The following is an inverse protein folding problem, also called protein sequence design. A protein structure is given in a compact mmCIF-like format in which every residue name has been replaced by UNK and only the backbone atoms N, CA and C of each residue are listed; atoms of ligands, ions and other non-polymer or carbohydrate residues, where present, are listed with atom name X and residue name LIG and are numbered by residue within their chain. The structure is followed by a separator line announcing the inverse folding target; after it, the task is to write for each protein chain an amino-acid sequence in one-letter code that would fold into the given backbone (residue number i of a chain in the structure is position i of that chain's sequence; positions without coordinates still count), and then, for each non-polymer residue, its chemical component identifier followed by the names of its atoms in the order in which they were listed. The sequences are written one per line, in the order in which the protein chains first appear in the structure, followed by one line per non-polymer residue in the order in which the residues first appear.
data_IF_624466742093
#
_entry.id   IF_624466742093
#
_cell.length_a   1.000
_cell.length_b   1.000
_cell.length_c   1.000
_cell.angle_alpha   90.00
_cell.angle_beta   90.00
_cell.angle_gamma   90.00
#
_symmetry.space_group_name_H-M   'P 1'
#
loop_
_entity.id
_entity.type
_entity.pdbx_description
1 polymer ?
#
# COMPACT_ATOMS: atom_id res chain seq x y z
N UNK A 1 18.07 -13.63 -8.20
CA UNK A 1 18.81 -12.64 -8.51
C UNK A 1 17.68 -11.60 -8.77
N UNK A 2 17.17 -11.66 -10.05
CA UNK A 2 16.35 -11.15 -10.78
C UNK A 2 15.02 -10.22 -9.69
N UNK A 3 14.40 -11.82 -8.94
CA UNK A 3 13.27 -11.57 -8.03
C UNK A 3 13.27 -11.14 -6.83
N UNK A 4 14.59 -10.90 -6.47
CA UNK A 4 15.26 -10.23 -4.87
C UNK A 4 15.13 -8.63 -5.53
N UNK A 5 16.16 -8.13 -6.48
CA UNK A 5 16.33 -6.94 -7.00
C UNK A 5 14.81 -6.22 -7.43
N UNK A 6 14.00 -6.37 -8.23
CA UNK A 6 12.63 -6.34 -7.97
C UNK A 6 11.65 -6.09 -6.86
N UNK A 7 12.12 -6.70 -5.41
CA UNK A 7 11.00 -6.91 -4.66
C UNK A 7 11.91 -6.12 -3.88
N UNK A 8 13.05 -5.17 -3.45
CA UNK A 8 13.94 -4.23 -3.01
C UNK A 8 13.59 -2.87 -3.53
N UNK A 9 13.38 -3.10 -5.07
CA UNK A 9 13.13 -1.89 -5.53
C UNK A 9 12.02 -1.11 -5.60
N UNK A 10 11.02 -2.13 -5.35
CA UNK A 10 9.50 -2.17 -4.57
C UNK A 10 9.04 -1.59 -3.78
N UNK A 11 9.52 -2.24 -2.54
CA UNK A 11 9.39 -2.18 -1.51
C UNK A 11 9.95 -0.19 -1.05
N UNK A 12 11.22 -0.01 -1.73
CA UNK A 12 11.93 1.38 -2.15
C UNK A 12 10.95 2.29 -2.55
N UNK A 13 10.42 1.93 -3.18
CA UNK A 13 9.09 3.17 -3.97
C UNK A 13 8.02 3.44 -3.73
N UNK A 14 8.12 2.32 -2.59
CA UNK A 14 6.51 2.50 -1.33
C UNK A 14 7.10 3.05 -0.60
N UNK A 15 8.01 2.84 0.67
CA UNK A 15 8.51 3.71 1.63
C UNK A 15 8.72 5.24 0.77
N UNK A 16 9.34 5.31 -0.52
CA UNK A 16 9.66 6.73 -0.91
C UNK A 16 7.98 7.75 -1.30
N UNK A 17 7.00 6.32 -1.44
CA UNK A 17 5.60 7.42 -1.67
C UNK A 17 5.45 8.26 -0.73
N UNK A 18 5.36 7.30 0.56
CA UNK A 18 5.11 8.08 2.18
C UNK A 18 6.21 9.32 1.77
N UNK A 19 7.58 9.35 1.67
CA UNK A 19 8.74 10.28 2.03
C UNK A 19 8.00 11.41 0.97
N UNK A 20 8.09 10.86 0.01
CA UNK A 20 7.42 12.34 -1.10
C UNK A 20 6.28 12.81 -0.38
N UNK A 21 5.36 12.08 -0.28
CA UNK A 21 3.89 12.44 -0.14
C UNK A 21 4.09 13.57 1.66
N UNK A 22 4.91 13.24 2.18
CA UNK A 22 5.01 14.01 3.57
C UNK A 22 5.78 15.04 2.94
N UNK A 23 7.20 15.22 2.46
CA UNK A 23 7.95 16.13 1.79
C UNK A 23 7.31 17.07 1.00
N UNK A 24 5.96 16.82 -0.04
CA UNK A 24 5.40 17.73 -0.51
C UNK A 24 4.89 18.50 0.85
N UNK A 25 3.77 17.43 1.44
CA UNK A 25 2.63 18.48 2.25
C UNK A 25 2.63 18.45 3.44
N UNK A 26 4.10 18.20 4.05
CA UNK A 26 4.36 18.29 5.27
C UNK A 26 5.09 20.24 5.48
N UNK A 27 5.79 20.00 3.82
CA UNK A 27 6.17 21.77 3.87
C UNK A 27 5.57 22.55 2.97
N UNK A 28 4.00 22.38 2.71
CA UNK A 28 2.94 23.42 1.97
C UNK A 28 3.46 23.33 0.82
N UNK A 29 4.04 22.94 -0.20
CA UNK A 29 4.40 23.18 -1.34
C UNK A 29 3.40 22.76 -2.13
N UNK A 30 2.39 21.90 -1.88
CA UNK A 30 0.87 21.62 -3.12
C UNK A 30 -0.10 21.28 -1.79
N UNK A 31 -1.49 21.52 -2.18
CA UNK A 31 -2.05 21.03 -0.86
C UNK A 31 -2.40 19.60 -1.56
N UNK A 32 -3.04 18.80 -0.47
CA UNK A 32 -3.38 17.03 -0.95
C UNK A 32 -4.39 17.20 -1.91
N UNK A 33 -5.47 17.90 -2.73
CA UNK A 33 -6.08 17.13 -3.36
C UNK A 33 -5.73 17.17 -4.83
N UNK A 34 -4.41 18.48 -5.04
CA UNK A 34 -3.66 18.49 -6.23
C UNK A 34 -2.86 17.20 -6.44
N UNK A 35 -2.21 16.87 -5.02
CA UNK A 35 -1.38 16.46 -4.75
C UNK A 35 -1.48 14.61 -5.67
N UNK A 36 -2.67 14.47 -4.64
CA UNK A 36 -3.21 12.99 -4.91
C UNK A 36 -4.21 12.80 -6.60
N UNK A 37 -4.04 14.28 -7.59
CA UNK A 37 -4.80 13.83 -8.66
C UNK A 37 -3.28 13.97 -9.41
N UNK A 38 -2.67 15.06 -9.42
CA UNK A 38 -1.06 14.92 -10.13
C UNK A 38 -0.33 13.46 -10.10
N UNK A 39 -0.19 12.79 -8.85
CA UNK A 39 0.06 11.33 -8.28
C UNK A 39 -0.54 10.60 -9.35
N UNK A 40 -1.87 10.47 -9.57
CA UNK A 40 -2.80 9.17 -10.18
C UNK A 40 -3.08 9.67 -12.00
N UNK A 41 -2.89 11.04 -11.95
CA UNK A 41 -2.91 11.40 -13.43
C UNK A 41 -1.34 10.53 -13.86
N UNK A 42 -0.09 11.05 -13.24
CA UNK A 42 1.58 10.55 -13.71
C UNK A 42 1.44 9.01 -13.55
N UNK A 43 0.73 8.50 -12.57
CA UNK A 43 0.67 7.02 -12.00
C UNK A 43 -0.23 6.35 -13.46
N UNK A 44 -1.05 6.96 -13.95
CA UNK A 44 -1.95 6.28 -15.26
C UNK A 44 -0.87 6.48 -16.15
N UNK A 45 -0.31 7.46 -16.37
CA UNK A 45 0.67 7.79 -17.62
C UNK A 45 1.20 7.08 -18.09
N UNK A 46 2.68 6.59 -17.08
CA UNK A 46 3.32 6.08 -16.81
C UNK A 46 2.34 4.16 -17.07
N UNK A 47 2.04 3.37 -16.34
CA UNK A 47 1.51 2.69 -16.58
C UNK A 47 1.01 2.20 -17.93
N UNK A 48 0.23 3.18 -18.16
CA UNK A 48 -0.15 3.24 -19.70
C UNK A 48 0.67 3.28 -21.09
N UNK A 49 1.85 4.05 -20.67
CA UNK A 49 3.02 4.05 -21.33
C UNK A 49 3.71 2.91 -20.97
N UNK A 50 3.73 2.48 -20.47
CA UNK A 50 4.79 0.72 -19.79
C UNK A 50 3.53 -0.41 -20.34
N UNK A 51 2.33 -0.23 -20.88
CA UNK A 51 1.31 -1.49 -21.77
C UNK A 51 1.37 -1.66 -22.69
N UNK A 52 1.43 -0.08 -23.25
CA UNK A 52 1.71 0.00 -24.46
C UNK A 52 3.14 -0.47 -25.57
N UNK A 53 3.82 -0.07 -24.36
CA UNK A 53 5.22 -0.41 -25.13
C UNK A 53 5.61 -2.07 -24.94
N UNK A 54 5.05 -2.77 -23.89
CA UNK A 54 5.19 -4.23 -23.46
C UNK A 54 4.26 -4.93 -24.83
N UNK A 55 3.01 -4.76 -24.98
CA UNK A 55 2.12 -4.96 -25.64
C UNK A 55 1.98 -4.89 -27.34
N UNK A 56 2.52 -3.68 -27.94
CA UNK A 56 3.31 -3.28 -28.93
C UNK A 56 1.70 -2.63 -29.58
N UNK A 57 0.49 -2.85 -28.37
CA UNK A 57 -0.81 -2.58 -28.77
C UNK A 57 -1.09 -1.25 -27.67
N UNK A 58 -1.97 -0.15 -27.98
CA UNK A 58 -2.78 0.55 -27.01
C UNK A 58 -3.89 -0.24 -26.90
N UNK A 59 -3.78 -0.93 -26.05
CA UNK A 59 -5.49 -2.27 -25.78
C UNK A 59 -5.85 -1.08 -24.76
N UNK A 60 -7.32 -1.36 -24.67
CA UNK A 60 -7.95 -0.81 -23.80
C UNK A 60 -7.68 -1.18 -22.58
N UNK A 61 -7.24 -0.32 -21.33
CA UNK A 61 -6.38 -1.06 -19.51
C UNK A 61 -8.00 -1.72 -18.83
N UNK A 62 -7.76 -2.61 -18.63
CA UNK A 62 -8.50 -3.36 -17.73
C UNK A 62 -8.95 -2.67 -16.72
N UNK A 63 -9.74 -3.54 -15.58
CA UNK A 63 -10.20 -2.88 -13.97
C UNK A 63 -11.45 -2.44 -14.14
N UNK A 64 -12.06 -1.96 -13.12
CA UNK A 64 -13.34 -1.87 -12.00
C UNK A 64 -13.19 -0.65 -11.61
N UNK A 65 -14.90 -0.06 -11.68
CA UNK A 65 -14.88 0.83 -10.89
C UNK A 65 -15.08 0.54 -9.49
N UNK A 66 -15.57 -0.54 -8.89
CA UNK A 66 -15.08 -0.54 -7.69
C UNK A 66 -13.22 -1.06 -6.90
N UNK A 67 -12.82 -1.41 -8.19
CA UNK A 67 -11.33 -1.39 -7.75
C UNK A 67 -10.48 0.25 -7.63
N UNK A 68 -11.44 0.78 -8.82
CA UNK A 68 -10.74 1.80 -8.58
C UNK A 68 -11.48 2.74 -7.56
N UNK A 69 -12.00 2.86 -7.32
CA UNK A 69 -12.97 3.38 -6.19
C UNK A 69 -12.12 3.07 -4.74
N UNK A 70 -11.52 2.11 -4.61
CA UNK A 70 -10.45 1.39 -4.09
C UNK A 70 -9.35 2.09 -3.32
N UNK A 71 -9.07 2.66 -4.95
CA UNK A 71 -7.39 3.31 -5.08
C UNK A 71 -7.79 4.69 -4.79
N UNK A 72 -8.94 5.24 -5.19
CA UNK A 72 -9.39 6.44 -4.72
C UNK A 72 -9.13 6.75 -2.97
N UNK A 73 -10.09 5.71 -2.50
CA UNK A 73 -10.19 6.15 -1.07
C UNK A 73 -8.90 5.67 0.00
N UNK A 74 -7.67 4.72 -0.84
CA UNK A 74 -6.56 5.19 -0.60
C UNK A 74 -5.78 5.78 -0.96
N UNK A 75 -5.79 6.87 -1.91
CA UNK A 75 -5.33 7.62 -2.29
C UNK A 75 -5.42 9.42 -1.18
N UNK A 76 -6.68 9.35 -1.39
CA UNK A 76 -6.73 10.95 -0.99
C UNK A 76 -6.71 11.17 0.52
N UNK A 77 -7.12 9.88 1.24
CA UNK A 77 -7.05 9.86 3.01
C UNK A 77 -5.54 10.11 3.03
N UNK A 78 -4.65 9.04 2.71
CA UNK A 78 -3.38 9.17 2.11
C UNK A 78 -2.58 10.39 2.23
N UNK A 79 -3.52 11.20 1.23
CA UNK A 79 -2.28 12.63 1.24
C UNK A 79 -2.78 13.53 2.39
N UNK A 80 -4.39 13.65 2.54
CA UNK A 80 -5.00 14.34 3.88
C UNK A 80 -4.25 13.82 5.23
N UNK A 81 -4.03 12.71 5.54
CA UNK A 81 -3.08 12.51 6.54
C UNK A 81 -1.45 12.66 6.82
N UNK A 82 -0.98 12.66 5.41
CA UNK A 82 0.52 13.22 5.41
C UNK A 82 0.83 14.78 5.79
N UNK A 83 -0.91 15.49 5.97
CA UNK A 83 -0.01 16.72 5.66
C UNK A 83 -0.39 16.85 7.69
N UNK A 84 -0.61 15.90 8.42
CA UNK A 84 -0.49 15.85 9.85
C UNK A 84 0.71 14.68 10.42
N UNK A 85 0.99 13.79 9.72
CA UNK A 85 1.30 12.64 10.00
C UNK A 85 3.29 12.57 9.55
N UNK A 86 3.74 12.18 10.08
CA UNK A 86 5.59 11.90 9.78
C UNK A 86 5.48 10.51 9.04
N UNK A 87 6.03 10.89 8.23
CA UNK A 87 6.15 9.35 7.41
C UNK A 87 6.44 8.11 7.76
N UNK A 88 7.03 7.97 9.06
CA UNK A 88 7.23 6.55 9.63
C UNK A 88 6.20 6.33 10.19
N UNK A 89 5.40 6.98 11.05
CA UNK A 89 3.93 7.04 12.05
C UNK A 89 2.80 6.73 11.11
N UNK A 90 2.99 7.74 9.50
CA UNK A 90 1.88 6.77 8.74
C UNK A 90 2.21 5.78 8.17
N UNK A 91 3.36 5.44 7.47
CA UNK A 91 3.68 4.19 7.26
C UNK A 91 3.41 3.12 8.27
N UNK A 92 3.63 3.11 9.28
CA UNK A 92 3.40 2.25 10.59
C UNK A 92 1.67 1.86 10.34
N UNK A 93 0.83 3.04 10.62
CA UNK A 93 -0.59 2.92 11.08
C UNK A 93 -1.24 2.21 9.37
N UNK A 94 -0.65 3.07 8.25
CA UNK A 94 -1.10 1.92 6.84
C UNK A 94 -0.89 0.74 7.10
N UNK A 95 -0.25 0.39 6.84
CA UNK A 95 0.79 -0.84 7.04
C UNK A 95 -0.14 -2.11 8.08
N UNK A 96 -0.16 -1.27 9.16
CA UNK A 96 -0.78 -2.43 10.29
C UNK A 96 -2.58 -2.31 10.20
N UNK A 97 -3.08 -1.28 9.17
CA UNK A 97 -4.61 -1.40 8.82
C UNK A 97 -4.53 -2.21 7.95
N UNK A 98 -3.56 -2.36 6.59
CA UNK A 98 -3.72 -3.29 5.53
C UNK A 98 -3.17 -3.99 6.18
N UNK A 99 -2.80 -5.36 7.06
CA UNK A 99 -2.48 -6.16 7.07
C UNK A 99 -4.00 -7.13 8.18
N UNK A 100 -4.36 -5.77 9.17
CA UNK A 100 -5.65 -5.87 10.01
C UNK A 100 -6.91 -6.50 8.85
N UNK A 101 -6.97 -5.86 8.15
CA UNK A 101 -7.95 -5.82 6.50
C UNK A 101 -8.09 -7.29 5.96
N UNK A 102 -6.61 -7.22 5.31
CA UNK A 102 -6.11 -8.91 5.20
C UNK A 102 -6.96 -9.79 5.94
N UNK A 103 -6.40 -10.24 7.28
CA UNK A 103 -6.47 -10.76 8.04
C UNK A 103 -8.30 -11.46 8.33
N UNK A 104 -8.79 -10.14 8.51
CA UNK A 104 -9.91 -10.29 8.82
C UNK A 104 -10.80 -10.11 7.64
N UNK A 105 -10.63 -9.96 6.18
CA UNK A 105 -11.33 -10.40 5.20
C UNK A 105 -10.68 -11.81 5.20
N UNK A 106 -9.88 -13.01 5.57
CA UNK A 106 -9.09 -14.29 5.22
C UNK A 106 -10.56 -14.55 6.06
N UNK A 107 -10.55 -14.22 7.88
CA UNK A 107 -11.71 -14.67 8.54
C UNK A 107 -13.04 -15.04 7.75
N UNK A 108 -13.59 -13.81 7.43
CA UNK A 108 -14.63 -13.59 6.60
C UNK A 108 -14.85 -14.36 5.51
N UNK A 109 -13.82 -14.99 4.89
CA UNK A 109 -14.05 -16.20 4.16
C UNK A 109 -13.79 -17.95 4.51
N UNK A 110 -13.64 -17.68 5.60
CA UNK A 110 -13.86 -19.10 6.41
C UNK A 110 -12.51 -19.63 6.93
N UNK A 111 -11.49 -19.05 6.58
CA UNK A 111 -10.27 -19.41 7.34
C UNK A 111 -10.04 -19.44 8.64
N UNK A 112 -9.25 -20.29 9.18
CA UNK A 112 -9.63 -20.61 10.85
C UNK A 112 -7.59 -20.28 11.47
N UNK A 113 -7.87 -19.23 11.87
CA UNK A 113 -6.64 -19.02 11.77
C UNK A 113 -6.29 -20.02 13.27
N UNK A 114 -4.74 -20.29 13.79
CA UNK A 114 -4.32 -21.08 14.42
C UNK A 114 -3.47 -20.14 15.92
N UNK A 115 -3.61 -20.42 16.78
CA UNK A 115 -3.41 -19.75 18.10
C UNK A 115 -2.52 -18.97 18.16
N UNK A 116 -0.84 -19.40 17.18
CA UNK A 116 -0.21 -18.24 17.34
C UNK A 116 -0.78 -17.08 16.13
N UNK A 117 -0.94 -17.39 15.31
CA UNK A 117 -1.77 -16.70 14.71
C UNK A 117 -2.62 -15.33 15.42
N UNK A 118 -3.61 -15.76 16.34
CA UNK A 118 -4.75 -14.70 16.77
C UNK A 118 -3.40 -14.19 17.99
N UNK A 119 -2.56 -14.88 18.23
CA UNK A 119 -1.45 -13.95 19.30
C UNK A 119 -1.13 -13.02 18.29
N UNK A 120 -0.24 -13.66 17.39
CA UNK A 120 0.10 -12.73 16.33
C UNK A 120 -0.58 -10.88 16.00
N UNK A 121 -1.67 -11.17 16.01
CA UNK A 121 -3.43 -10.66 15.70
C UNK A 121 -3.09 -9.92 17.12
N UNK A 122 -3.26 -10.41 18.10
CA UNK A 122 -3.19 -9.24 19.31
C UNK A 122 -2.03 -8.46 19.48
N UNK A 123 -1.11 -9.05 19.23
CA UNK A 123 0.31 -7.57 19.88
C UNK A 123 0.23 -6.89 18.61
N UNK A 124 -0.26 -7.09 17.21
CA UNK A 124 -0.55 -6.21 16.12
C UNK A 124 -1.66 -4.96 16.44
N UNK A 125 -2.54 -5.49 17.26
CA UNK A 125 -3.76 -4.45 17.35
C UNK A 125 -3.34 -3.97 18.78
N UNK A 126 -2.48 -4.35 19.78
CA UNK A 126 -2.02 -4.31 21.22
C UNK A 126 -1.20 -2.93 21.26
N UNK A 127 -0.69 -3.20 19.91
CA UNK A 127 0.43 -2.23 19.78
C UNK A 127 0.27 -0.87 18.78
N UNK A 128 -0.77 -1.16 17.78
CA UNK A 128 -1.37 -0.09 17.38
C UNK A 128 -2.23 0.77 18.17
N UNK A 129 -3.02 -0.12 19.62
CA UNK A 129 -3.91 0.87 21.00
C UNK A 129 -2.48 1.30 21.54
N UNK A 130 -1.37 0.95 21.79
CA UNK A 130 -0.63 1.65 22.12
C UNK A 130 0.32 3.36 21.62
N UNK A 131 0.55 3.05 20.69
CA UNK A 131 0.50 4.17 19.30
C UNK A 131 -0.34 4.85 18.96
N UNK A 132 -1.57 4.96 19.12
CA UNK A 132 -2.74 6.00 19.21
C UNK A 132 -3.02 6.21 20.14
N UNK A 133 -2.58 5.52 21.79
CA UNK A 133 -3.40 5.88 22.67
C UNK A 133 -2.49 7.46 23.35
N UNK A 134 -3.80 8.44 24.07
CA UNK A 134 -3.28 9.23 24.20
C UNK A 134 -1.77 10.04 24.79
N UNK A 135 -0.61 10.99 24.41
CA UNK A 135 0.54 11.45 25.02
C UNK A 135 0.96 12.35 24.56
N UNK A 136 2.19 13.09 24.58
CA UNK A 136 3.16 13.97 24.27
C UNK A 136 3.41 13.74 22.84
N UNK A 137 4.13 12.23 22.09
CA UNK A 137 4.27 11.90 21.14
C UNK A 137 3.12 11.21 20.53
N UNK A 138 1.95 11.38 20.71
CA UNK A 138 0.65 10.46 19.57
C UNK A 138 0.94 11.22 18.71
N UNK A 139 0.38 10.49 17.41
CA UNK A 139 -0.28 11.18 16.52
C UNK A 139 -1.48 11.78 16.14
N UNK A 140 -1.33 12.26 14.86
CA UNK A 140 -2.90 13.36 14.96
C UNK A 140 -3.86 12.00 15.07
N UNK A 141 -4.53 12.68 16.10
CA UNK A 141 -6.09 12.11 15.51
C UNK A 141 -6.62 11.35 14.63
N UNK A 142 -7.36 12.69 13.67
CA UNK A 142 -7.63 12.75 11.90
C UNK A 142 -6.63 12.30 11.03
N UNK A 143 -5.26 12.28 11.39
CA UNK A 143 -4.32 11.93 10.51
C UNK A 143 -4.20 10.54 10.67
N UNK A 144 -4.47 10.29 11.85
CA UNK A 144 -4.21 8.31 11.99
C UNK A 144 -5.66 8.31 11.89
N UNK A 145 -6.95 8.30 11.82
CA UNK A 145 -8.19 7.74 10.96
C UNK A 145 -8.35 7.88 9.56
N UNK A 146 -7.53 8.96 8.93
CA UNK A 146 -7.18 8.87 7.71
C UNK A 146 -6.67 7.78 6.90
N UNK A 147 -5.18 7.49 7.80
CA UNK A 147 -4.45 6.63 7.21
C UNK A 147 -5.14 5.30 7.30
N UNK A 148 -5.33 5.05 8.29
CA UNK A 148 -6.17 3.69 8.38
C UNK A 148 -7.28 3.17 7.57
N UNK A 149 -7.95 4.48 7.27
CA UNK A 149 -9.04 4.20 6.09
C UNK A 149 -8.52 3.99 4.89
N UNK A 150 -7.28 4.98 4.62
CA UNK A 150 -6.27 4.37 3.16
C UNK A 150 -5.72 3.05 3.53
N UNK A 151 -4.90 2.54 4.23
CA UNK A 151 -4.42 1.07 4.99
C UNK A 151 -6.03 -0.04 4.11
N UNK A 152 -6.91 0.41 5.03
CA UNK A 152 -8.19 -0.34 4.78
C UNK A 152 -8.32 -0.80 3.19
N UNK A 153 -8.53 0.48 2.86
CA UNK A 153 -8.37 0.29 1.27
C UNK A 153 -8.36 -0.18 0.27
N UNK A 154 -6.50 -0.06 0.55
CA UNK A 154 -5.33 -0.42 0.42
C UNK A 154 -4.88 -1.66 0.61
N UNK A 155 -5.61 -2.50 1.53
CA UNK A 155 -5.90 -4.10 1.89
C UNK A 155 -6.77 -4.67 1.61
N UNK A 156 -8.12 -4.17 0.81
CA UNK A 156 -9.21 -4.21 -0.26
C UNK A 156 -8.48 -4.27 -1.53
N UNK A 157 -8.49 -3.44 -1.99
CA UNK A 157 -7.73 -3.30 -3.27
C UNK A 157 -6.63 -4.64 -3.97
N UNK A 158 -5.89 -4.74 -2.71
CA UNK A 158 -4.29 -5.50 -3.42
C UNK A 158 -5.77 -7.11 -2.66
N UNK A 159 -6.34 -7.16 -2.37
CA UNK A 159 -6.88 -8.45 -2.99
C UNK A 159 -7.69 -8.60 -3.88
N UNK A 160 -8.14 -7.52 -4.32
CA UNK A 160 -9.25 -7.66 -5.89
C UNK A 160 -8.12 -7.59 -6.77
N UNK A 161 -6.97 -7.21 -6.77
CA UNK A 161 -5.65 -7.29 -7.68
C UNK A 161 -5.27 -8.99 -8.03
N UNK A 162 -5.24 -9.44 -6.60
CA UNK A 162 -4.62 -10.79 -7.02
C UNK A 162 -5.28 -12.20 -7.48
N UNK A 163 -4.38 -12.77 -8.87
CA UNK A 163 -4.99 -13.88 -9.05
C UNK A 163 -5.45 -13.86 -10.61
N UNK A 164 -5.05 -11.89 -11.23
CA UNK A 164 -5.30 -12.45 -12.30
C UNK A 164 -4.18 -11.75 -12.88
N UNK A 165 -4.67 -12.68 -14.53
CA UNK A 165 -3.76 -12.20 -15.91
C UNK A 165 -2.79 -11.16 -16.36
N UNK A 166 -3.17 -10.50 -16.35
CA UNK A 166 -3.29 -8.92 -16.61
C UNK A 166 -3.27 -8.06 -15.63
N UNK A 167 -2.44 -8.31 -14.44
CA UNK A 167 -2.13 -7.11 -13.59
C UNK A 167 -1.78 -5.49 -13.70
N UNK A 168 -1.00 -5.55 -14.77
CA UNK A 168 -0.62 -4.20 -15.52
C UNK A 168 -1.33 -3.80 -16.16
N UNK A 169 -2.07 -4.05 -17.13
CA UNK A 169 -3.89 -3.32 -17.69
C UNK A 169 -4.94 -2.77 -16.87
N UNK A 170 -5.09 -4.34 -15.28
CA UNK A 170 -6.02 -3.95 -14.67
C UNK A 170 -5.49 -2.08 -13.98
N UNK A 171 -3.91 -2.44 -13.54
CA UNK A 171 -4.02 -1.39 -12.45
C UNK A 171 -3.90 0.19 -13.03
N UNK A 172 -3.56 0.17 -14.59
CA UNK A 172 -3.80 1.03 -15.22
C UNK A 172 -5.28 1.58 -15.61
N UNK A 173 -6.48 0.69 -15.77
CA UNK A 173 -7.30 0.99 -15.91
C UNK A 173 -8.32 1.53 -14.52
N UNK A 174 -7.24 1.05 -13.73
CA UNK A 174 -8.48 1.44 -12.41
C UNK A 174 -7.20 2.84 -11.92
N UNK A 175 -6.06 2.81 -12.01
CA UNK A 175 -6.11 4.66 -11.99
C UNK A 175 -6.92 5.27 -12.82
N UNK A 176 -6.47 5.07 -14.20
CA UNK A 176 -7.74 6.33 -14.97
C UNK A 176 -8.88 6.30 -14.38
N UNK A 177 -9.88 5.11 -13.78
CA UNK A 177 -10.81 5.42 -13.50
C UNK A 177 -11.11 5.83 -12.12
N UNK A 178 -9.87 6.25 -11.30
CA UNK A 178 -9.90 7.11 -10.40
C UNK A 178 -9.80 8.31 -10.36
N UNK A 179 -9.86 8.87 -11.40
CA UNK A 179 -9.46 10.35 -12.10
C UNK A 179 -10.40 11.06 -11.47
N UNK A 180 -11.46 10.53 -11.87
CA UNK A 180 -13.24 11.31 -12.36
C UNK A 180 -13.63 11.64 -10.78
N UNK A 181 -12.77 10.89 -9.63
CA UNK A 181 -12.97 11.05 -8.15
C UNK A 181 -12.24 12.00 -7.57
N UNK A 182 -10.79 11.80 -7.99
CA UNK A 182 -10.06 12.73 -7.34
C UNK A 182 -9.48 13.85 -8.19
N UNK A 183 -10.98 14.21 -9.46
CA UNK A 183 -11.21 15.65 -9.97
C UNK A 183 -12.05 16.29 -9.04
N UNK A 184 -13.25 15.02 -8.99
CA UNK A 184 -14.28 15.89 -7.84
C UNK A 184 -13.85 16.87 -6.66
N UNK A 185 -12.97 16.13 -5.65
CA UNK A 185 -12.63 16.50 -4.71
C UNK A 185 -11.42 17.65 -4.85
N UNK A 186 -10.57 17.80 -5.77
CA UNK A 186 -9.82 18.85 -6.56
C UNK A 186 -10.51 19.95 -6.46
N UNK A 187 -11.99 19.63 -7.65
CA UNK A 187 -12.92 20.94 -7.96
C UNK A 187 -13.76 21.47 -6.32
N UNK A 188 -13.58 20.55 -5.34
CA UNK A 188 -14.16 21.20 -4.37
C UNK A 188 -13.19 21.98 -3.35
N UNK A 189 -11.90 21.49 -3.23
CA UNK A 189 -10.90 22.18 -2.80
C UNK A 189 -10.06 23.31 -3.92
N UNK A 190 -10.76 23.66 -4.47
CA UNK A 190 -10.41 24.66 -5.32
C UNK A 190 -10.04 26.48 -4.56
N UNK A 191 -10.99 26.40 -3.37
CA UNK A 191 -10.17 27.65 -2.60
C UNK A 191 -9.18 27.88 -2.36
N UNK A 192 -8.55 26.28 -2.01
CA UNK A 192 -7.29 26.13 -1.24
C UNK A 192 -6.04 25.54 -2.08
N UNK A 193 -6.40 25.79 -3.39
CA UNK A 193 -5.75 25.28 -4.50
C UNK A 193 -4.32 26.04 -4.54
N UNK A 194 -3.43 25.41 -4.41
CA UNK A 194 -1.69 25.50 -3.56
C UNK A 194 -1.02 24.53 -4.27
N UNK A 195 -0.24 24.87 -5.67
CA UNK A 195 0.58 24.07 -6.42
C UNK A 195 2.06 25.17 -6.56
N UNK A 196 3.16 24.45 -5.83
CA UNK A 196 4.40 25.05 -6.22
C UNK A 196 5.17 24.34 -7.12
N UNK A 197 5.99 24.55 -7.70
CA UNK A 197 6.85 23.67 -9.14
C UNK A 197 7.63 22.51 -7.99
N UNK A 198 7.80 22.88 -6.42
CA UNK A 198 8.35 21.69 -5.93
C UNK A 198 7.55 20.63 -5.46
N UNK A 199 5.95 20.56 -5.17
CA UNK A 199 5.29 20.09 -4.64
C UNK A 199 4.63 19.05 -6.40
N UNK A 200 4.66 20.19 -7.05
CA UNK A 200 4.20 19.28 -8.45
C UNK A 200 5.34 18.36 -9.35
N UNK A 201 6.66 18.39 -9.16
CA UNK A 201 7.61 17.49 -9.34
C UNK A 201 7.51 16.09 -8.13
N UNK A 202 7.51 16.46 -6.63
CA UNK A 202 7.31 15.47 -5.73
C UNK A 202 5.97 14.63 -6.54
N UNK A 203 4.90 15.30 -6.84
CA UNK A 203 3.38 14.70 -7.07
C UNK A 203 3.99 13.66 -8.01
N UNK A 204 4.31 14.02 -9.64
CA UNK A 204 4.72 13.47 -9.96
C UNK A 204 5.73 12.60 -10.14
N UNK A 205 6.56 12.31 -9.48
CA UNK A 205 7.49 11.38 -8.86
C UNK A 205 6.80 10.63 -8.01
N UNK A 206 6.10 10.69 -6.61
CA UNK A 206 5.18 9.88 -6.38
C UNK A 206 4.30 9.20 -7.06
N UNK A 207 3.84 9.84 -8.43
CA UNK A 207 2.80 9.09 -9.21
C UNK A 207 3.93 7.98 -10.09
N UNK A 208 4.56 8.55 -11.25
CA UNK A 208 5.01 7.70 -12.11
C UNK A 208 6.17 7.15 -11.72
N UNK A 209 7.26 7.30 -10.45
CA UNK A 209 8.10 6.51 -10.01
C UNK A 209 7.73 5.33 -8.51
N UNK A 210 7.40 5.92 -7.97
CA UNK A 210 7.04 5.50 -6.85
C UNK A 210 5.65 4.21 -6.91
N UNK A 211 4.53 4.87 -7.50
CA UNK A 211 3.48 4.24 -7.81
C UNK A 211 3.52 3.75 -9.15
N UNK A 212 3.54 4.22 -10.24
CA UNK A 212 3.60 3.18 -11.89
C UNK A 212 5.01 2.14 -11.59
N UNK A 213 5.73 2.66 -11.51
CA UNK A 213 6.96 1.79 -11.84
C UNK A 213 6.90 0.96 -10.93
N UNK A 214 6.73 1.53 -9.13
CA UNK A 214 6.67 0.68 -7.96
C UNK A 214 6.05 -0.52 -8.25
N UNK A 215 4.76 -0.34 -8.97
CA UNK A 215 3.80 -1.97 -8.72
C UNK A 215 4.43 -2.58 -10.00
N UNK A 216 4.70 -1.99 -11.23
CA UNK A 216 5.37 -2.94 -12.15
C UNK A 216 6.06 -3.70 -11.50
N UNK A 217 7.22 -3.30 -11.00
CA UNK A 217 8.32 -3.96 -9.99
C UNK A 217 7.71 -5.12 -9.16
N UNK A 218 6.56 -4.82 -8.07
CA UNK A 218 6.16 -5.57 -7.79
C UNK A 218 5.08 -6.78 -7.65
N UNK A 219 4.13 -6.63 -9.06
CA UNK A 219 3.88 -7.50 -9.72
C UNK A 219 4.94 -8.77 -10.32
N UNK A 220 5.84 -7.80 -11.09
CA UNK A 220 7.03 -8.92 -11.03
C UNK A 220 7.35 -9.77 -10.26
N UNK A 221 8.06 -9.33 -8.85
CA UNK A 221 8.21 -9.69 -8.19
C UNK A 221 7.23 -10.77 -7.04
N UNK A 222 5.45 -10.37 -7.26
CA UNK A 222 4.57 -11.32 -6.61
C UNK A 222 4.58 -12.46 -7.32
N UNK A 223 4.77 -12.55 -8.35
CA UNK A 223 4.61 -14.12 -9.73
C UNK A 223 5.46 -15.15 -8.87
N UNK A 224 6.54 -14.80 -8.54
CA UNK A 224 7.60 -15.80 -7.67
C UNK A 224 7.53 -16.12 -6.47
N UNK A 225 6.79 -15.17 -5.65
CA UNK A 225 6.74 -14.97 -4.39
C UNK A 225 5.72 -15.82 -4.01
N UNK A 226 5.50 -16.74 -2.65
CA UNK A 226 4.16 -17.02 -1.65
C UNK A 226 3.77 -15.66 -1.09
N UNK A 227 2.37 -15.95 -1.21
CA UNK A 227 1.66 -14.59 -0.46
C UNK A 227 2.24 -14.39 0.81
N UNK A 228 2.82 -15.03 1.48
CA UNK A 228 3.34 -15.42 3.57
C UNK A 228 4.42 -14.61 2.72
N UNK A 229 5.39 -14.91 2.24
CA UNK A 229 6.62 -14.32 1.69
C UNK A 229 6.54 -12.58 1.05
N UNK A 230 5.54 -12.18 0.37
CA UNK A 230 5.24 -10.93 -0.23
C UNK A 230 4.60 -10.28 1.25
N UNK A 231 3.70 -10.52 2.11
CA UNK A 231 3.59 -9.77 2.91
C UNK A 231 4.84 -9.64 4.26
N UNK A 232 5.19 -10.64 4.62
CA UNK A 232 6.18 -10.50 5.13
C UNK A 232 6.93 -9.35 4.65
N UNK A 233 7.75 -9.31 3.57
CA UNK A 233 8.73 -8.86 2.86
C UNK A 233 8.28 -6.83 3.13
N UNK A 234 6.77 -6.89 2.99
CA UNK A 234 6.32 -5.59 2.96
C UNK A 234 6.14 -5.03 4.43
N UNK A 235 6.01 -5.75 5.37
CA UNK A 235 6.80 -5.42 7.15
C UNK A 235 7.96 -4.62 6.98
N UNK A 236 9.04 -4.25 5.99
CA UNK A 236 10.29 -3.40 6.29
C UNK A 236 9.39 -2.62 5.15
N UNK A 237 8.36 -1.97 4.44
CA UNK A 237 8.12 -0.59 4.30
C UNK A 237 8.03 0.62 5.47
N UNK A 238 7.28 0.34 6.60
CA UNK A 238 7.43 1.56 7.58
C UNK A 238 8.65 1.47 8.20
N UNK A 239 9.74 0.95 8.15
CA UNK A 239 11.05 1.09 8.54
C UNK A 239 11.93 2.18 7.75
N UNK A 240 11.86 1.16 6.56
CA UNK A 240 12.46 1.98 5.35
C UNK A 240 11.77 3.65 5.21
N UNK A 241 10.44 3.85 5.72
CA UNK A 241 9.75 4.76 5.57
C UNK A 241 10.23 5.92 6.86
N UNK A 242 10.69 5.41 7.70
CA UNK A 242 10.84 6.39 8.74
C UNK A 242 12.27 6.24 8.82
N UNK A 243 13.19 5.58 8.36
CA UNK A 243 14.39 6.11 7.99
C UNK A 243 14.47 6.93 6.88
N UNK A 244 13.87 7.23 5.77
CA UNK A 244 13.56 8.23 5.25
C UNK A 244 13.14 9.26 5.30
N UNK A 245 12.33 9.17 6.68
CA UNK A 245 11.70 10.65 7.03
C UNK A 245 12.86 11.26 8.04
N UNK A 246 13.57 10.70 8.48
CA UNK A 246 14.61 11.02 9.73
C UNK A 246 15.93 11.50 9.00
N UNK A 247 16.23 11.10 7.55
CA UNK A 247 17.28 11.13 6.53
C UNK A 247 16.62 12.84 5.41
N UNK A 248 15.41 12.42 4.99
CA UNK A 248 15.37 13.77 4.17
C UNK A 248 14.15 14.72 4.43
N UNK A 249 13.73 14.31 5.32
CA UNK A 249 12.68 15.09 6.46
C UNK A 249 13.31 15.95 7.79
N UNK A 250 14.37 15.26 8.15
CA UNK A 250 14.90 15.57 9.63
C UNK A 250 13.58 15.66 10.69
N UNK A 251 12.74 14.18 10.39
CA UNK A 251 12.08 13.42 11.39
C UNK A 251 12.54 12.92 12.17
N UNK A 252 12.04 13.24 13.98
CA UNK A 252 12.74 12.97 15.35
C UNK A 252 11.93 11.44 15.39
N UNK A 253 12.48 10.27 15.40
CA UNK A 253 12.30 9.26 15.57
C UNK A 253 11.77 8.88 17.30
N UNK A 254 10.69 8.80 17.77
CA UNK A 254 10.20 8.98 18.58
C UNK A 254 10.36 7.28 19.17
N UNK A 255 10.47 7.22 20.99
CA UNK A 255 10.25 5.86 21.40
C UNK A 255 9.44 5.20 20.69
N UNK A 256 8.22 6.00 21.29
CA UNK A 256 6.89 5.45 20.73
C UNK A 256 6.58 4.92 19.33
N UNK A 257 7.60 5.21 18.75
CA UNK A 257 6.91 4.97 17.02
C UNK A 257 8.14 2.94 17.25
N UNK A 258 9.45 3.36 17.53
CA UNK A 258 10.00 1.94 17.86
C UNK A 258 9.41 1.31 18.60
N UNK A 259 8.94 1.27 19.52
CA UNK A 259 8.40 0.26 20.45
C UNK A 259 6.93 -0.61 19.71
N UNK A 260 6.51 0.94 19.21
CA UNK A 260 4.83 0.33 18.77
C UNK A 260 5.19 -0.43 17.45
N UNK A 261 6.22 0.02 16.42
CA UNK A 261 7.08 -0.59 15.52
C UNK A 261 7.19 -2.06 16.01
N UNK A 262 8.14 -2.27 16.39
CA UNK A 262 8.39 -3.55 17.01
C UNK A 262 7.54 -4.17 17.22
N UNK A 263 6.44 -4.35 17.94
CA UNK A 263 5.33 -5.05 18.23
C UNK A 263 4.60 -5.14 17.55
N UNK A 264 4.36 -4.01 16.42
CA UNK A 264 2.91 -4.27 15.28
C UNK A 264 3.77 -4.87 14.33
N UNK A 265 4.92 -4.84 13.76
CA UNK A 265 5.70 -5.34 12.63
C UNK A 265 5.94 -7.29 13.42
N UNK A 266 6.48 -6.95 14.60
CA UNK A 266 6.69 -8.69 15.22
C UNK A 266 4.98 -9.10 15.22
N UNK A 267 3.99 -8.93 15.90
CA UNK A 267 2.75 -9.61 15.55
C UNK A 267 2.22 -9.75 14.35
N UNK A 268 2.59 -9.31 13.39
CA UNK A 268 2.09 -9.57 11.92
C UNK A 268 3.15 -10.26 11.56
N UNK A 269 3.88 -10.10 11.89
CA UNK A 269 5.44 -10.97 11.75
C UNK A 269 4.98 -12.64 11.89
N UNK A 270 4.90 -12.58 13.29
CA UNK A 270 4.63 -14.19 13.64
C UNK A 270 3.06 -14.34 13.06
N UNK A 271 1.98 -13.92 13.32
CA UNK A 271 0.99 -14.52 12.35
C UNK A 271 1.03 -15.05 11.00
N UNK A 272 1.84 -14.15 10.19
CA UNK A 272 2.38 -14.89 8.82
C UNK A 272 3.03 -16.38 8.94
N UNK A 273 4.29 -16.41 9.49
CA UNK A 273 4.97 -17.11 10.12
C UNK A 273 4.02 -18.34 10.39
N UNK A 274 3.57 -18.21 11.14
CA UNK A 274 2.03 -19.33 11.64
C UNK A 274 1.49 -19.77 10.72
N UNK A 275 1.18 -19.50 9.58
CA UNK A 275 0.21 -19.84 8.00
C UNK A 275 0.50 -20.86 7.46
N UNK A 276 0.18 -22.33 8.25
CA UNK A 276 0.38 -23.12 7.20
C UNK A 276 0.51 -22.96 6.04
N UNK A 277 1.32 -23.90 4.66
CA UNK A 277 1.41 -23.17 3.53
C UNK A 277 -0.22 -24.31 3.07
N UNK A 278 -0.82 -23.53 2.35
CA UNK A 278 -2.13 -24.10 1.92
C UNK A 278 -1.89 -25.16 0.84
N UNK A 279 -2.15 -26.33 1.20
CA UNK A 279 -1.52 -27.34 0.38
C UNK A 279 -2.05 -27.93 -0.73
N UNK A 280 -1.08 -27.66 -1.69
CA UNK A 280 -1.80 -28.56 -2.99
C UNK A 280 -2.51 -29.32 -3.13
N UNK A 281 -3.35 -28.80 -3.54
CA UNK A 281 -4.57 -30.28 -3.85
C UNK A 281 -3.78 -30.96 -5.25
N UNK A 282 -2.75 -31.73 -4.85
CA UNK A 282 -2.45 -32.86 -5.54
C UNK A 282 -3.86 -33.81 -5.83
N UNK A 283 -4.07 -33.70 -7.01
CA UNK A 283 -5.27 -34.61 -7.62
C UNK A 283 -4.90 -36.21 -7.24
N UNK A 284 -5.76 -36.76 -6.39
CA UNK A 284 -5.63 -38.35 -6.23
C UNK A 284 -6.77 -38.79 -7.55
N UNK A 285 -5.58 -38.79 -8.39
CA UNK A 285 -5.62 -39.51 -9.65
C UNK A 285 -5.65 -40.98 -8.95
N UNK A 286 -6.14 -41.64 -8.66
CA UNK A 286 -6.72 -42.70 -8.18
C UNK A 286 -6.71 -44.12 -9.42
N UNK A 287 -5.87 -44.03 -10.19
CA UNK A 287 -6.05 -44.92 -11.42
C UNK A 287 -6.91 -46.59 -11.24
N UNK A 288 -7.93 -46.57 -11.94
CA UNK A 288 -8.65 -47.70 -11.77
C UNK A 288 -8.31 -48.66 -13.09
N UNK A 289 -7.73 -49.75 -12.66
CA UNK A 289 -7.25 -50.88 -13.89
C UNK A 289 -8.75 -51.20 -14.78
N UNK A 290 -8.59 -50.73 -16.38
CA UNK A 290 -9.26 -51.71 -17.04
C UNK A 290 -9.40 -53.48 -16.51
N UNK A 291 -10.42 -53.53 -16.52
CA UNK A 291 -10.43 -55.10 -16.87
C UNK A 291 -12.45 -55.51 -17.18
N UNK A 292 -12.05 -56.12 -18.29
CA UNK A 292 -12.85 -57.32 -19.36
C UNK A 292 -13.79 -56.24 -20.08
#
# INVERSE_FOLDING_TARGET
MFTIVCTLLALMAFAANSVLCRLALGQESIDPASFSTIRLCAGAATLVLIQGWRTGAWSRPAGSWFSASMLFLYAIPFSFAYVQLEAGSGALILFGAVQLTMIILALMRGERPHVWQWMGFGLAIGGLIYFLSPGLSAPSPTGAALMAISGCAWGVYSLLGKGHANPLGRTAGNFLRALPFTLVVSWWMLPDLKIELRGFILAVASGAIASGIGYVLWYQALQKLTATRAAVVQLSVPVIAAAGGVLFLSETMSLRLVVAGVVVLGGVGLALAARKPTGTLQGKNSGEPDRI
#
